data_IF_583091271845
#
_entry.id   IF_583091271845
#
_cell.length_a   1.000
_cell.length_b   1.000
_cell.length_c   1.000
_cell.angle_alpha   90.00
_cell.angle_beta   90.00
_cell.angle_gamma   90.00
#
_symmetry.space_group_name_H-M   'P 1'
#
loop_
_entity.id
_entity.type
_entity.pdbx_description
1 polymer ?
#
# COMPACT_ATOMS: atom_id res chain seq x y z
N UNK A 1 -12.05 -7.57 -20.39
CA UNK A 1 -12.16 -6.70 -21.38
C UNK A 1 -13.40 -6.49 -19.52
N UNK A 2 -12.97 -4.97 -18.96
CA UNK A 2 -13.43 -5.03 -18.20
C UNK A 2 -14.83 -4.35 -17.76
N UNK A 3 -16.07 -4.89 -17.69
CA UNK A 3 -17.38 -4.16 -17.84
C UNK A 3 -17.55 -3.79 -15.94
N UNK A 4 -17.63 -1.91 -16.44
CA UNK A 4 -18.01 -1.19 -15.09
C UNK A 4 -19.22 -1.36 -14.83
N UNK A 5 -19.67 -1.72 -13.35
CA UNK A 5 -20.58 -1.04 -12.75
C UNK A 5 -20.33 0.29 -11.26
N UNK A 6 -20.16 1.36 -12.59
CA UNK A 6 -20.18 2.67 -11.63
C UNK A 6 -21.12 3.33 -10.65
N UNK A 7 -20.69 2.84 -9.17
CA UNK A 7 -21.53 2.81 -8.43
C UNK A 7 -20.29 3.31 -7.05
N UNK A 8 -19.49 4.06 -6.89
CA UNK A 8 -18.65 4.93 -6.20
C UNK A 8 -19.53 5.43 -5.19
N UNK A 9 -19.60 5.42 -3.66
CA UNK A 9 -19.98 6.55 -2.99
C UNK A 9 -19.10 6.99 -1.79
N UNK A 10 -19.12 8.23 -1.15
CA UNK A 10 -18.63 9.05 -0.49
C UNK A 10 -19.35 8.60 0.80
N UNK A 11 -18.56 8.85 1.78
CA UNK A 11 -19.30 8.24 3.28
C UNK A 11 -19.17 10.43 3.52
N UNK A 12 -20.50 10.43 4.56
CA UNK A 12 -20.24 11.32 5.12
C UNK A 12 -19.42 12.03 5.92
N UNK A 13 -19.75 13.90 5.62
CA UNK A 13 -18.68 13.89 6.39
C UNK A 13 -18.63 14.24 7.94
N UNK A 14 -17.81 13.65 8.68
CA UNK A 14 -17.91 13.24 10.51
C UNK A 14 -18.32 11.98 10.50
N UNK A 15 -18.44 11.07 9.11
CA UNK A 15 -18.19 9.86 9.44
C UNK A 15 -17.04 9.32 9.23
N UNK A 16 -15.82 10.01 9.62
CA UNK A 16 -14.15 9.48 8.71
C UNK A 16 -14.07 7.96 9.80
N UNK A 17 -14.56 8.13 11.29
CA UNK A 17 -13.81 7.49 12.32
C UNK A 17 -15.21 6.04 11.71
N UNK A 18 -16.00 6.18 11.10
CA UNK A 18 -16.52 4.95 11.44
C UNK A 18 -15.81 4.11 9.45
N UNK A 19 -15.65 5.18 8.62
CA UNK A 19 -14.69 4.53 7.36
C UNK A 19 -13.64 4.20 7.63
N UNK A 20 -13.01 4.37 8.60
CA UNK A 20 -11.75 3.39 9.13
C UNK A 20 -11.76 2.37 10.15
N UNK A 21 -13.07 2.18 10.15
CA UNK A 21 -13.63 0.63 10.86
C UNK A 21 -13.71 -0.06 9.17
N UNK A 22 -13.56 0.92 8.58
CA UNK A 22 -13.51 0.01 6.90
C UNK A 22 -12.68 -0.42 6.68
N UNK A 23 -11.18 -0.68 7.49
CA UNK A 23 -10.34 -0.88 7.30
C UNK A 23 -9.96 -2.50 8.27
N UNK A 24 -10.92 -2.17 9.10
CA UNK A 24 -10.75 -3.60 9.64
C UNK A 24 -11.82 -5.16 9.29
N UNK A 25 -12.14 -4.52 7.93
CA UNK A 25 -13.28 -5.66 7.38
C UNK A 25 -12.97 -6.61 7.46
N UNK A 26 -12.98 -7.41 8.39
CA UNK A 26 -13.24 -9.45 7.96
C UNK A 26 -12.00 -9.96 8.58
N UNK A 27 -11.64 -10.82 7.69
CA UNK A 27 -10.38 -12.07 8.52
C UNK A 27 -9.45 -11.71 7.30
N UNK A 28 -9.60 -11.12 5.92
CA UNK A 28 -8.69 -10.57 4.75
C UNK A 28 -8.85 -9.61 4.34
N UNK A 29 -8.35 -8.31 4.45
CA UNK A 29 -8.30 -7.28 3.52
C UNK A 29 -6.28 -7.21 2.94
N UNK A 30 -6.57 -6.88 2.15
CA UNK A 30 -5.14 -6.40 1.17
C UNK A 30 -5.37 -4.50 1.45
N UNK A 31 -4.30 -3.89 2.34
CA UNK A 31 -4.47 -2.72 2.51
C UNK A 31 -2.61 -2.52 1.71
N UNK A 32 -2.91 -1.23 0.30
CA UNK A 32 -1.97 -0.56 -0.32
C UNK A 32 -1.95 1.00 0.47
N UNK A 33 -1.19 1.05 1.29
CA UNK A 33 -1.31 2.29 2.24
C UNK A 33 -0.51 3.14 1.16
N UNK A 34 0.91 2.71 1.23
CA UNK A 34 2.25 3.23 0.80
C UNK A 34 2.31 3.02 -0.79
N UNK A 35 2.22 4.15 -1.19
CA UNK A 35 2.53 4.25 -2.85
C UNK A 35 3.45 5.53 -2.87
N UNK A 36 4.48 5.00 -2.88
CA UNK A 36 6.13 6.10 -3.49
C UNK A 36 5.78 6.66 -4.69
N UNK A 37 6.66 7.26 -5.42
CA UNK A 37 7.17 7.39 -6.66
C UNK A 37 8.34 6.03 -7.09
N UNK A 38 7.17 5.24 -7.68
CA UNK A 38 7.51 3.78 -8.24
C UNK A 38 7.80 2.78 -6.68
N UNK A 39 7.63 2.63 -6.22
CA UNK A 39 7.10 1.70 -4.71
C UNK A 39 5.78 1.52 -4.26
N UNK A 40 5.11 0.67 -4.57
CA UNK A 40 4.26 -0.02 -3.38
C UNK A 40 4.04 -1.11 -2.57
N UNK A 41 4.01 -0.45 -1.26
CA UNK A 41 3.77 -1.33 -0.07
C UNK A 41 2.55 -2.14 -0.33
N UNK A 42 2.14 -3.03 -0.27
CA UNK A 42 0.58 -4.49 0.48
C UNK A 42 1.21 -4.95 1.45
N UNK A 43 0.69 -4.98 2.59
CA UNK A 43 0.22 -5.80 3.55
C UNK A 43 -1.62 -6.29 3.56
N UNK A 44 -1.65 -7.35 3.85
CA UNK A 44 -2.48 -8.33 3.47
C UNK A 44 -2.65 -9.25 4.95
N UNK A 45 -3.93 -9.67 5.26
CA UNK A 45 -4.09 -10.08 6.20
C UNK A 45 -5.25 -9.18 7.28
N UNK A 46 -5.71 -9.67 8.59
CA UNK A 46 -6.81 -9.03 9.20
C UNK A 46 -5.81 -7.70 10.16
N UNK A 47 -6.78 -6.88 10.01
CA UNK A 47 -6.09 -4.99 10.74
C UNK A 47 -6.81 -5.80 12.14
N UNK A 48 -5.92 -5.66 12.85
CA UNK A 48 -6.55 -6.25 14.60
C UNK A 48 -7.11 -5.19 15.00
N UNK A 49 -6.32 -4.25 15.29
CA UNK A 49 -6.47 -2.78 15.79
C UNK A 49 -6.42 -1.68 14.84
N UNK A 50 -7.19 -0.46 15.33
CA UNK A 50 -7.68 0.74 14.36
C UNK A 50 -7.63 1.59 15.56
N UNK A 51 -6.56 2.34 15.87
CA UNK A 51 -6.27 3.99 17.28
C UNK A 51 -6.21 4.89 16.24
N UNK A 52 -7.09 5.84 16.33
CA UNK A 52 -7.41 7.49 16.30
C UNK A 52 -6.78 8.22 17.49
N UNK A 53 -5.37 8.86 17.39
CA UNK A 53 -5.06 9.65 18.45
C UNK A 53 -3.94 10.47 17.83
N UNK A 54 -3.73 11.79 18.13
CA UNK A 54 -3.41 12.69 17.45
C UNK A 54 -2.86 13.15 16.30
N UNK A 55 -4.32 13.26 15.87
CA UNK A 55 -4.61 13.63 13.87
C UNK A 55 -3.99 12.19 13.28
N UNK A 56 -4.05 11.04 13.60
CA UNK A 56 -3.15 10.09 13.32
C UNK A 56 -4.14 8.68 13.67
N UNK A 57 -4.00 7.90 12.57
CA UNK A 57 -4.80 6.57 12.66
C UNK A 57 -3.31 5.44 12.22
N UNK A 58 -3.51 4.74 12.91
CA UNK A 58 -2.29 4.01 13.60
C UNK A 58 -3.68 2.50 13.24
N UNK A 59 -3.07 1.22 12.59
CA UNK A 59 -2.99 0.37 12.43
C UNK A 59 -2.30 -0.89 12.82
N UNK A 60 -2.78 -1.78 13.06
CA UNK A 60 -1.91 -2.68 13.97
C UNK A 60 -2.53 -4.08 14.33
N UNK A 61 -1.62 -5.36 14.30
CA UNK A 61 -2.14 -6.28 14.25
C UNK A 61 -1.14 -7.54 14.01
N UNK A 62 -1.04 -8.80 13.55
CA UNK A 62 0.04 -9.72 13.43
C UNK A 62 0.77 -9.26 11.71
N UNK A 63 -0.05 -8.49 11.23
CA UNK A 63 -0.13 -8.26 9.87
C UNK A 63 0.07 -7.07 9.49
N UNK A 64 0.15 -6.20 10.23
CA UNK A 64 -0.02 -4.94 10.11
C UNK A 64 0.39 -3.97 11.30
N UNK A 65 1.49 -2.75 10.53
CA UNK A 65 2.05 -2.03 10.97
C UNK A 65 2.05 -0.58 10.54
N UNK A 66 1.11 0.37 10.62
CA UNK A 66 0.84 1.62 9.82
C UNK A 66 0.48 2.93 10.39
N UNK A 67 0.78 3.84 10.32
CA UNK A 67 0.24 5.16 10.80
C UNK A 67 0.41 6.27 9.19
N UNK A 68 -1.33 6.90 9.61
CA UNK A 68 -1.88 7.39 8.03
C UNK A 68 -2.30 8.83 8.95
N UNK A 69 -1.89 9.76 8.78
CA UNK A 69 -1.81 11.01 9.08
C UNK A 69 -3.76 11.85 8.59
N UNK A 70 -4.35 12.04 9.61
CA UNK A 70 -5.76 12.72 8.96
C UNK A 70 -5.58 13.87 8.49
N UNK A 71 -5.05 14.90 8.88
CA UNK A 71 -4.58 16.19 8.07
C UNK A 71 -5.20 16.26 6.13
N UNK A 72 -4.11 15.04 5.49
CA UNK A 72 -3.93 15.44 4.19
C UNK A 72 -5.54 14.62 3.79
N UNK A 73 -6.19 13.85 4.64
CA UNK A 73 -7.46 13.38 4.09
C UNK A 73 -8.77 14.71 4.04
N UNK A 74 -9.04 14.13 2.06
CA UNK A 74 -10.19 15.35 1.74
C UNK A 74 -11.17 14.49 1.44
N UNK A 75 -11.41 12.77 1.67
CA UNK A 75 -12.29 11.94 0.69
C UNK A 75 -11.77 10.82 1.11
N UNK A 76 -13.46 10.35 1.64
CA UNK A 76 -13.21 8.65 1.97
C UNK A 76 -14.36 8.40 0.64
N UNK A 77 -13.98 7.23 0.01
CA UNK A 77 -14.50 6.78 -0.96
C UNK A 77 -14.23 4.69 -1.64
N UNK A 78 -15.84 4.64 -1.43
CA UNK A 78 -16.30 3.36 -1.27
C UNK A 78 -16.27 3.08 -3.06
N UNK A 79 -15.33 1.63 -3.57
CA UNK A 79 -15.49 1.87 -4.98
C UNK A 79 -15.60 -0.06 -5.10
N UNK A 80 -16.42 -0.13 -5.81
CA UNK A 80 -16.94 -1.52 -6.03
C UNK A 80 -16.96 -2.04 -7.27
N UNK A 81 -16.51 -0.82 -8.07
CA UNK A 81 -16.09 -0.92 -9.79
C UNK A 81 -15.21 -2.14 -10.17
N UNK A 82 -13.89 -2.43 -9.45
CA UNK A 82 -13.21 -3.40 -9.52
C UNK A 82 -14.05 -4.82 -9.65
N UNK A 83 -13.74 -5.52 -10.82
CA UNK A 83 -14.08 -6.93 -10.96
C UNK A 83 -12.54 -7.92 -11.51
N UNK A 84 -12.10 -8.43 -10.36
CA UNK A 84 -10.88 -9.82 -11.11
C UNK A 84 -11.36 -11.21 -10.79
N UNK A 85 -11.26 -11.65 -12.15
CA UNK A 85 -11.62 -12.82 -12.67
C UNK A 85 -13.35 -13.11 -11.87
N UNK A 86 -14.09 -12.36 -12.55
CA UNK A 86 -15.24 -12.71 -12.39
C UNK A 86 -15.67 -12.61 -10.57
N UNK A 87 -15.08 -11.73 -9.81
CA UNK A 87 -15.29 -11.45 -8.30
C UNK A 87 -15.06 -10.24 -8.02
N UNK A 88 -15.76 -9.23 -7.77
CA UNK A 88 -15.71 -8.07 -7.53
C UNK A 88 -14.76 -8.05 -5.78
N UNK A 89 -13.81 -7.17 -6.54
CA UNK A 89 -12.78 -6.54 -5.23
C UNK A 89 -12.99 -5.19 -4.73
N UNK A 90 -14.24 -5.11 -3.72
CA UNK A 90 -14.45 -3.84 -3.51
C UNK A 90 -13.52 -3.09 -2.73
N UNK A 91 -13.36 -1.90 -2.52
CA UNK A 91 -12.33 -0.89 -1.84
C UNK A 91 -12.76 0.26 -1.25
N UNK A 92 -12.39 0.50 -0.12
CA UNK A 92 -12.30 2.09 0.78
C UNK A 92 -11.40 2.51 0.17
N UNK A 93 -11.11 3.95 -0.48
CA UNK A 93 -10.02 4.67 -0.76
C UNK A 93 -9.76 6.02 -0.02
N UNK A 94 -8.76 6.56 0.72
CA UNK A 94 -8.65 7.45 1.36
C UNK A 94 -8.20 8.55 -0.01
N UNK A 95 -8.70 9.77 0.30
CA UNK A 95 -8.12 10.48 -1.05
C UNK A 95 -7.64 12.27 -0.62
N UNK A 96 -6.43 12.51 -1.18
CA UNK A 96 -6.40 14.12 -0.60
C UNK A 96 -7.10 15.44 -1.34
N UNK A 97 -7.06 15.88 -1.38
CA UNK A 97 -8.30 17.47 -1.73
C UNK A 97 -8.26 17.04 -3.00
N UNK A 98 -6.41 17.18 -3.88
CA UNK A 98 -6.49 16.96 -5.36
C UNK A 98 -7.12 16.27 -5.70
N UNK A 99 -7.60 15.09 -5.39
CA UNK A 99 -7.76 13.71 -5.93
C UNK A 99 -6.90 12.67 -5.69
N UNK A 100 -5.88 12.84 -5.39
CA UNK A 100 -4.98 11.71 -5.08
C UNK A 100 -5.34 10.66 -4.17
N UNK A 101 -4.93 9.39 -4.78
CA UNK A 101 -4.81 8.72 -3.99
C UNK A 101 -3.97 8.26 -2.92
N UNK A 102 -4.33 8.17 -2.00
CA UNK A 102 -4.12 8.31 -0.28
C UNK A 102 -3.11 6.53 0.02
N UNK A 103 -4.40 6.38 0.63
CA UNK A 103 -4.35 4.77 0.79
C UNK A 103 -5.31 3.98 0.32
N UNK A 104 -5.38 2.77 -0.21
CA UNK A 104 -6.66 1.85 -0.68
C UNK A 104 -6.76 0.50 0.26
N UNK A 105 -7.87 0.25 0.65
CA UNK A 105 -8.21 -1.11 1.22
C UNK A 105 -8.82 -1.74 0.40
N UNK A 106 -8.53 -2.87 0.18
CA UNK A 106 -9.21 -4.17 -0.78
C UNK A 106 -9.66 -4.98 0.10
N UNK A 107 -11.36 -5.30 -0.18
CA UNK A 107 -12.23 -6.63 0.82
C UNK A 107 -11.46 -7.74 -0.33
N UNK A 108 -10.58 -8.59 0.14
CA UNK A 108 -10.55 -9.54 -0.56
C UNK A 108 -11.39 -11.18 -0.58
N UNK A 109 -12.40 -10.80 0.41
CA UNK A 109 -13.36 -12.03 0.78
C UNK A 109 -14.24 -11.61 -0.02
N UNK A 110 -14.49 -10.43 -0.78
CA UNK A 110 -15.19 -9.94 -1.81
C UNK A 110 -16.57 -9.12 -1.89
N UNK A 111 -17.37 -8.55 -2.52
CA UNK A 111 -18.20 -8.25 -1.62
C UNK A 111 -19.49 -7.77 -0.71
N UNK A 112 -20.26 -8.90 -0.38
CA UNK A 112 -20.78 -9.25 0.83
C UNK A 112 -20.23 -9.11 2.16
N UNK A 113 -19.35 -9.69 2.70
CA UNK A 113 -18.74 -9.21 3.85
C UNK A 113 -18.02 -8.10 3.76
N UNK A 114 -17.50 -7.08 2.86
CA UNK A 114 -17.66 -5.46 2.85
C UNK A 114 -18.88 -5.09 2.69
N UNK A 115 -19.64 -5.40 2.40
CA UNK A 115 -20.72 -4.19 2.41
C UNK A 115 -21.18 -4.47 4.19
N UNK A 116 -20.95 -5.36 4.05
CA UNK A 116 -21.69 -6.09 5.79
C UNK A 116 -20.75 -5.13 7.42
N UNK A 117 -19.57 -5.03 6.87
CA UNK A 117 -18.92 -4.09 7.77
C UNK A 117 -19.07 -3.13 7.39
N UNK A 118 -19.42 -2.25 6.44
CA UNK A 118 -20.06 -0.57 6.21
C UNK A 118 -21.47 -0.75 6.52
N UNK A 119 -22.09 -1.51 6.99
CA UNK A 119 -23.65 -1.61 7.44
C UNK A 119 -23.74 -0.27 8.27
N UNK A 120 -24.87 0.83 8.18
CA UNK A 120 -25.34 1.86 8.87
C UNK A 120 -24.34 2.80 8.93
N UNK A 121 -23.53 2.74 8.08
CA UNK A 121 -22.56 4.02 7.37
C UNK A 121 -23.62 5.37 6.50
N UNK A 122 -23.52 6.22 6.35
CA UNK A 122 -24.31 7.07 5.67
C UNK A 122 -23.42 7.32 4.31
N UNK A 123 -24.07 7.09 3.48
CA UNK A 123 -23.14 6.92 2.19
C UNK A 123 -23.79 8.10 1.12
N UNK A 124 -23.48 8.82 0.09
CA UNK A 124 -23.83 9.86 -0.77
C UNK A 124 -23.06 9.53 -2.16
N UNK A 125 -23.35 9.75 -3.51
CA UNK A 125 -23.14 9.26 -4.71
C UNK A 125 -21.52 9.88 -4.76
N UNK A 126 -20.55 9.55 -4.98
CA UNK A 126 -19.21 9.91 -5.41
C UNK A 126 -19.20 10.55 -7.19
N UNK A 127 -18.71 11.46 -7.44
CA UNK A 127 -18.31 11.45 -8.80
C UNK A 127 -17.10 10.32 -8.89
N UNK A 128 -17.77 9.51 -10.48
CA UNK A 128 -16.59 9.06 -11.14
C UNK A 128 -14.98 9.63 -11.32
N UNK A 129 -14.14 9.13 -10.34
CA UNK A 129 -13.10 9.41 -10.57
C UNK A 129 -12.15 8.72 -11.72
N UNK A 130 -11.71 9.88 -12.74
CA UNK A 130 -10.49 9.96 -14.04
C UNK A 130 -9.67 8.48 -13.52
N UNK A 131 -9.70 7.24 -14.33
CA UNK A 131 -8.01 6.51 -14.00
C UNK A 131 -6.99 7.52 -14.42
N UNK A 132 -5.85 7.65 -13.06
CA UNK A 132 -4.15 8.30 -13.65
C UNK A 132 -3.97 7.18 -15.19
N UNK A 133 -3.41 7.92 -15.81
CA UNK A 133 -2.58 7.34 -16.65
C UNK A 133 -1.90 6.52 -15.81
N UNK A 134 -1.20 5.27 -16.10
CA UNK A 134 -0.04 4.68 -15.97
C UNK A 134 0.95 4.64 -16.80
N UNK A 135 2.34 5.38 -17.00
CA UNK A 135 3.34 5.06 -17.81
C UNK A 135 3.24 3.21 -17.91
N UNK A 136 3.16 2.53 -19.15
CA UNK A 136 3.97 1.51 -18.88
C UNK A 136 5.12 1.55 -18.02
N UNK A 137 5.75 0.59 -17.34
CA UNK A 137 6.86 0.16 -16.53
C UNK A 137 7.92 -0.37 -17.39
N UNK A 138 9.14 0.29 -17.55
CA UNK A 138 10.41 0.27 -18.26
C UNK A 138 10.59 -1.37 -18.15
N UNK A 139 11.26 -2.17 -19.10
CA UNK A 139 12.04 -3.31 -18.54
C UNK A 139 12.57 -3.69 -17.37
N UNK A 140 12.68 -4.13 -16.37
CA UNK A 140 13.57 -4.14 -15.51
C UNK A 140 14.91 -4.60 -15.69
N UNK A 141 16.23 -3.88 -15.69
CA UNK A 141 17.42 -4.34 -16.30
C UNK A 141 17.43 -5.20 -14.84
N UNK A 142 18.70 -5.76 -15.75
CA UNK A 142 19.24 -7.38 -14.71
C UNK A 142 20.27 -6.32 -13.96
N UNK A 143 20.63 -5.21 -13.79
CA UNK A 143 21.83 -4.96 -13.30
C UNK A 143 20.71 -3.93 -12.58
N UNK A 144 19.89 -3.47 -12.05
CA UNK A 144 18.90 -2.82 -11.70
C UNK A 144 19.29 -2.14 -10.17
N UNK A 145 19.90 -0.94 -10.18
CA UNK A 145 20.46 -0.92 -8.64
C UNK A 145 19.66 -0.81 -7.57
N UNK A 146 18.69 -0.79 -7.68
CA UNK A 146 17.43 -1.34 -6.57
C UNK A 146 17.42 -2.87 -5.79
N UNK A 147 18.42 -3.91 -7.03
CA UNK A 147 17.95 -4.83 -6.47
C UNK A 147 19.18 -5.44 -5.48
N UNK A 148 20.24 -5.23 -5.44
CA UNK A 148 21.45 -5.54 -4.75
C UNK A 148 21.45 -5.23 -2.98
N UNK A 149 20.61 -4.69 -2.42
CA UNK A 149 19.89 -5.00 -1.20
C UNK A 149 19.49 -6.14 -1.04
N UNK A 150 18.55 -6.26 -1.72
CA UNK A 150 17.33 -7.02 -1.82
C UNK A 150 18.02 -8.76 -1.56
N UNK A 151 19.35 -8.66 -2.88
CA UNK A 151 19.69 -9.97 -3.14
C UNK A 151 20.66 -10.31 -1.88
N UNK A 152 21.54 -9.03 -1.15
CA UNK A 152 22.06 -9.31 0.14
C UNK A 152 21.48 -10.14 1.17
N UNK A 153 20.21 -9.57 1.22
CA UNK A 153 19.35 -10.32 2.18
C UNK A 153 18.91 -11.40 2.06
N UNK A 154 18.15 -11.98 0.68
CA UNK A 154 17.65 -13.36 0.29
C UNK A 154 19.08 -13.97 0.59
N UNK A 155 20.28 -13.97 0.19
CA UNK A 155 21.33 -14.52 0.20
C UNK A 155 21.61 -14.61 1.89
N UNK A 156 21.80 -13.85 2.61
CA UNK A 156 22.02 -14.13 4.17
C UNK A 156 20.79 -14.97 4.51
N UNK A 157 19.73 -15.17 4.03
CA UNK A 157 18.42 -15.18 4.71
C UNK A 157 18.00 -14.47 6.16
N UNK A 158 18.85 -13.19 6.01
CA UNK A 158 18.21 -12.93 7.06
C UNK A 158 16.98 -11.87 7.32
N UNK A 159 16.22 -11.68 8.70
CA UNK A 159 15.66 -10.75 8.38
C UNK A 159 15.35 -9.13 8.64
N UNK A 160 14.60 -8.79 7.78
CA UNK A 160 14.77 -7.18 7.74
C UNK A 160 13.72 -6.50 7.87
N UNK A 161 13.13 -5.26 8.17
CA UNK A 161 12.54 -4.26 7.79
C UNK A 161 12.51 -3.62 6.60
N UNK A 162 11.39 -3.70 6.17
CA UNK A 162 10.88 -3.26 4.98
C UNK A 162 9.68 -1.69 5.67
N UNK A 163 10.49 -0.73 5.41
CA UNK A 163 9.29 0.48 5.76
C UNK A 163 9.37 1.16 4.59
N UNK A 164 8.49 2.39 4.03
CA UNK A 164 7.65 3.04 3.32
C UNK A 164 7.19 4.49 4.10
N UNK A 165 8.27 5.18 4.39
CA UNK A 165 7.66 6.68 5.00
C UNK A 165 7.11 7.66 3.59
N UNK A 166 6.38 7.78 4.02
CA UNK A 166 5.88 9.24 3.34
C UNK A 166 5.22 10.49 3.76
N UNK A 167 5.13 11.97 3.49
CA UNK A 167 4.66 12.68 4.03
C UNK A 167 2.87 12.49 4.46
N UNK A 168 2.78 12.11 5.83
CA UNK A 168 1.79 11.17 6.52
C UNK A 168 1.31 10.06 6.41
N UNK A 169 2.05 9.36 6.00
CA UNK A 169 2.38 8.17 5.98
C UNK A 169 3.33 6.92 6.16
N UNK A 170 3.12 6.05 7.29
CA UNK A 170 4.56 4.99 6.98
C UNK A 170 3.64 3.28 7.43
N UNK A 171 4.13 2.97 7.16
CA UNK A 171 3.92 1.16 6.54
C UNK A 171 4.67 0.48 6.68
N UNK A 172 5.23 -0.48 7.53
CA UNK A 172 6.47 -1.34 7.45
C UNK A 172 6.05 -3.00 7.95
N UNK A 173 6.91 -3.97 6.92
CA UNK A 173 6.85 -5.27 7.33
C UNK A 173 8.17 -5.37 7.71
N UNK A 174 7.96 -6.68 8.57
CA UNK A 174 9.49 -7.31 9.34
C UNK A 174 9.81 -8.86 9.02
N UNK A 175 10.21 -9.39 8.55
CA UNK A 175 10.64 -10.61 8.31
C UNK A 175 11.40 -11.28 7.12
N UNK A 176 11.49 -12.19 6.29
CA UNK A 176 12.78 -12.79 5.30
C UNK A 176 12.23 -12.75 3.81
N UNK A 177 12.99 -12.36 3.36
CA UNK A 177 13.09 -12.30 1.67
C UNK A 177 13.10 -13.64 1.44
N UNK A 178 11.96 -14.01 0.70
CA UNK A 178 11.98 -15.83 0.06
C UNK A 178 12.52 -15.99 -1.19
N UNK A 179 12.28 -14.92 -2.18
CA UNK A 179 12.34 -14.75 -3.49
C UNK A 179 12.18 -13.44 -3.87
N UNK A 180 13.19 -13.31 -5.02
CA UNK A 180 13.11 -11.70 -5.74
C UNK A 180 12.35 -12.48 -7.09
N UNK A 181 11.39 -12.17 -7.46
CA UNK A 181 10.29 -11.76 -8.77
C UNK A 181 10.55 -10.57 -9.31
N UNK A 182 11.46 -10.22 -10.74
CA UNK A 182 11.68 -9.74 -11.52
C UNK A 182 10.23 -9.98 -12.46
N UNK A 183 9.30 -9.12 -12.65
CA UNK A 183 8.07 -9.33 -13.25
C UNK A 183 7.31 -8.01 -13.84
N UNK A 184 7.20 -7.87 -15.35
CA UNK A 184 6.48 -6.44 -15.79
C UNK A 184 6.56 -5.33 -15.45
N UNK A 185 8.15 -5.54 -15.49
CA UNK A 185 8.79 -3.85 -15.32
C UNK A 185 9.08 -3.45 -13.50
N UNK A 186 9.00 -4.44 -12.80
CA UNK A 186 8.35 -4.26 -10.98
C UNK A 186 9.70 -5.83 -10.85
N UNK A 187 10.89 -5.19 -9.96
CA UNK A 187 10.80 -5.99 -8.76
C UNK A 187 9.99 -6.57 -7.79
N UNK A 188 9.81 -7.62 -7.53
CA UNK A 188 8.77 -8.14 -6.91
C UNK A 188 9.30 -9.09 -5.38
N UNK A 189 8.80 -8.63 -4.36
CA UNK A 189 8.45 -9.57 -3.05
C UNK A 189 7.00 -10.08 -2.71
N UNK A 190 6.88 -11.11 -3.02
CA UNK A 190 5.42 -11.63 -2.45
C UNK A 190 5.64 -12.63 -1.20
N UNK A 191 5.12 -12.58 -0.27
CA UNK A 191 4.72 -13.40 0.79
C UNK A 191 3.20 -13.58 1.27
N UNK A 192 2.53 -14.41 1.94
CA UNK A 192 1.33 -15.01 2.18
C UNK A 192 0.61 -13.13 3.18
N UNK A 193 1.78 -12.18 3.10
CA UNK A 193 0.97 -11.16 4.07
C UNK A 193 1.49 -9.96 3.40
N UNK A 194 2.63 -9.55 2.69
CA UNK A 194 3.53 -9.03 2.41
C UNK A 194 3.69 -8.98 0.52
N UNK A 195 3.22 -7.55 -0.03
CA UNK A 195 3.72 -7.61 -1.28
C UNK A 195 4.51 -6.24 -1.52
N UNK A 196 6.18 -6.00 -2.11
CA UNK A 196 6.49 -5.08 -2.17
C UNK A 196 6.27 -5.15 -4.13
N UNK A 197 6.26 -4.12 -4.51
CA UNK A 197 6.60 -3.54 -6.00
C UNK A 197 7.35 -2.55 -6.19
N UNK A 198 8.66 -2.69 -6.47
CA UNK A 198 9.46 -1.83 -6.73
C UNK A 198 9.29 -1.51 -8.20
N UNK A 199 9.07 -0.10 -9.27
CA UNK A 199 9.52 -0.19 -10.72
C UNK A 199 10.39 0.16 -11.15
N UNK A 200 11.19 -0.37 -11.96
CA UNK A 200 12.04 -0.33 -12.81
C UNK A 200 12.14 1.48 -12.79
N UNK A 201 13.58 1.55 -12.53
CA UNK A 201 13.93 3.30 -12.60
C UNK A 201 13.27 4.08 -11.38
N UNK A 202 13.01 3.85 -10.67
CA UNK A 202 12.34 4.29 -9.81
C UNK A 202 13.58 4.12 -8.19
N UNK A 203 14.77 3.93 -8.63
CA UNK A 203 15.50 3.48 -7.49
C UNK A 203 16.97 3.48 -8.50
N UNK A 204 17.23 4.67 -8.51
CA UNK A 204 18.89 5.08 -8.68
C UNK A 204 20.07 4.15 -7.57
N UNK A 205 19.69 4.26 -6.82
CA UNK A 205 21.07 3.79 -5.43
C UNK A 205 20.34 3.57 -4.11
N UNK A 206 21.00 3.69 -3.57
CA UNK A 206 20.94 3.67 -2.00
C UNK A 206 21.85 4.45 -1.34
N UNK A 207 21.40 5.29 -0.09
CA UNK A 207 22.50 5.56 0.87
C UNK A 207 22.53 4.53 1.92
N UNK A 208 23.66 4.37 1.88
CA UNK A 208 24.46 3.58 3.15
C UNK A 208 24.93 4.16 4.31
N UNK A 209 23.82 3.37 5.29
CA UNK A 209 24.78 3.44 7.00
C UNK A 209 24.55 2.00 7.47
N UNK A 210 25.46 1.53 8.43
CA UNK A 210 25.12 0.62 9.16
C UNK A 210 23.70 -0.10 9.56
N UNK A 211 23.84 -1.07 9.16
CA UNK A 211 22.16 -1.96 8.92
C UNK A 211 21.25 -1.12 8.38
N UNK A 212 21.36 -0.14 7.90
CA UNK A 212 20.34 0.90 7.04
C UNK A 212 20.80 1.27 5.73
N UNK A 213 19.77 0.97 4.33
CA UNK A 213 19.86 1.32 3.27
C UNK A 213 18.45 2.39 3.17
N UNK A 214 18.65 3.29 2.39
CA UNK A 214 17.45 4.40 1.96
C UNK A 214 17.83 4.59 0.62
N UNK A 215 16.97 4.07 0.31
CA UNK A 215 16.59 3.83 -1.47
C UNK A 215 16.49 5.33 -2.31
N UNK A 216 17.32 5.82 -3.01
CA UNK A 216 17.71 6.93 -3.40
C UNK A 216 16.94 7.01 -5.25
N UNK A 217 16.04 8.06 -5.17
CA UNK A 217 15.69 8.39 -7.02
C UNK A 217 16.57 8.96 -7.68
N UNK A 218 16.19 8.97 -9.07
CA UNK A 218 16.61 9.49 -10.18
C UNK A 218 17.45 10.95 -9.90
N UNK A 219 16.84 11.09 -9.01
CA UNK A 219 17.24 13.02 -8.76
C UNK A 219 18.21 12.81 -7.50
N UNK A 220 18.26 11.62 -6.71
CA UNK A 220 19.23 11.18 -5.74
C UNK A 220 18.29 11.61 -4.45
N UNK A 221 17.30 11.96 -4.33
CA UNK A 221 16.53 12.27 -3.12
C UNK A 221 16.04 11.22 -3.03
N UNK A 222 15.78 11.08 -1.00
CA UNK A 222 15.16 9.56 -0.24
C UNK A 222 14.06 9.38 -0.85
N UNK A 223 13.79 8.08 -1.92
CA UNK A 223 12.17 8.03 -2.01
C UNK A 223 11.32 7.93 -0.72
N UNK A 224 11.44 7.60 0.62
CA UNK A 224 10.72 7.06 1.73
C UNK A 224 10.96 5.45 2.03
N UNK A 225 11.51 4.48 0.90
CA UNK A 225 11.57 3.03 0.80
C UNK A 225 13.03 2.91 1.75
N UNK A 226 12.95 2.09 2.66
CA UNK A 226 14.77 2.10 3.68
C UNK A 226 14.30 0.53 3.94
N UNK A 227 15.47 -0.17 4.46
CA UNK A 227 15.62 -1.55 4.86
C UNK A 227 16.40 -1.28 5.72
N UNK A 228 16.16 -2.19 6.96
CA UNK A 228 16.66 -2.21 8.31
C UNK A 228 17.13 -3.87 8.77
N UNK A 229 18.68 -4.16 8.25
CA UNK A 229 18.78 -5.52 9.23
C UNK A 229 19.88 -5.54 9.26
N UNK A 230 20.75 -6.55 10.44
CA UNK A 230 21.94 -6.10 10.76
C UNK A 230 23.25 -6.49 9.84
N UNK A 231 22.62 -7.44 8.44
CA UNK A 231 23.59 -7.72 7.60
C UNK A 231 24.12 -6.50 6.77
N UNK A 232 23.18 -5.21 6.75
CA UNK A 232 23.30 -4.51 5.69
C UNK A 232 24.79 -3.62 6.17
N UNK A 233 25.61 -3.56 5.73
CA UNK A 233 26.92 -3.18 5.82
C UNK A 233 26.76 -1.43 5.55
#
# INVERSE_FOLDING_TARGET
MLTRLGLGHRLAAGEGDAALAGLSMGERQRLGLARGPGVLLERIGRVETVQEAEGEIRLGGACHDARIALGPIAEVVVDRSSIMRDKVMPRVELRAASGALLVSAIGLEGLDPFEAALEGLTRAPAAEAAKPEEDPAPVLAEDHPGLAPFETLLDAGAEVAIELELPGLRQMWRGRIEELKPMMGFLNIMTADFHLHLRGGSVSGWAAEPGLRCALGPDGAPTGLTLRSAVLS
#
